data_IF_260259166064
#
_entry.id   IF_260259166064
#
_cell.length_a   1.000
_cell.length_b   1.000
_cell.length_c   1.000
_cell.angle_alpha   90.00
_cell.angle_beta   90.00
_cell.angle_gamma   90.00
#
_symmetry.space_group_name_H-M   'P 1'
#
loop_
_entity.id
_entity.type
_entity.pdbx_description
1 polymer ?
#
# COMPACT_ATOMS: atom_id res chain seq x y z
N UNK A 1 15.15 19.12 8.97
CA UNK A 1 15.63 18.00 8.76
C UNK A 1 14.09 17.22 8.69
N UNK A 2 13.89 16.80 7.37
CA UNK A 2 12.83 15.70 6.80
C UNK A 2 12.93 14.24 6.71
N UNK A 3 12.32 13.70 7.10
CA UNK A 3 12.28 12.09 7.49
C UNK A 3 11.07 11.93 6.53
N UNK A 4 11.35 11.11 5.94
CA UNK A 4 10.31 10.24 5.20
C UNK A 4 9.92 8.55 5.26
N UNK A 5 8.94 8.28 6.09
CA UNK A 5 8.37 6.73 6.48
C UNK A 5 8.00 6.02 4.88
N UNK A 6 9.33 4.99 4.46
CA UNK A 6 9.00 4.68 3.41
C UNK A 6 8.94 3.08 3.74
N UNK A 7 8.55 3.01 5.16
CA UNK A 7 8.24 1.19 5.39
C UNK A 7 7.22 0.80 4.41
N UNK A 8 6.31 1.07 3.99
CA UNK A 8 4.70 0.65 3.31
C UNK A 8 5.12 1.10 2.13
N UNK A 9 5.67 2.35 1.84
CA UNK A 9 5.74 3.02 0.04
C UNK A 9 6.99 2.38 -0.80
N UNK A 10 7.86 2.12 0.02
CA UNK A 10 9.41 1.81 -0.51
C UNK A 10 9.51 0.46 -1.29
N UNK A 11 10.15 0.17 -2.01
CA UNK A 11 11.18 -1.02 -2.36
C UNK A 11 9.57 -1.49 -3.23
N UNK A 12 9.86 -0.34 -4.52
CA UNK A 12 8.62 -0.70 -5.95
C UNK A 12 7.51 -0.75 -5.31
N UNK A 13 6.49 -0.57 -3.74
CA UNK A 13 5.11 -0.92 -4.29
C UNK A 13 4.83 0.58 -5.02
N UNK A 14 4.89 1.63 -5.00
CA UNK A 14 4.75 3.13 -5.12
C UNK A 14 5.26 3.32 -7.09
N UNK A 15 5.64 1.90 -7.36
CA UNK A 15 6.28 2.16 -9.08
C UNK A 15 7.78 2.64 -8.85
N UNK A 16 8.50 3.33 -8.16
CA UNK A 16 9.93 3.71 -7.51
C UNK A 16 10.33 2.87 -6.15
N UNK A 17 11.81 3.04 -6.29
CA UNK A 17 12.50 2.45 -4.92
C UNK A 17 12.38 3.02 -4.06
N UNK A 18 11.81 4.26 -3.89
CA UNK A 18 11.38 4.79 -2.68
C UNK A 18 10.09 5.72 -3.20
N UNK A 19 9.14 6.03 -2.81
CA UNK A 19 8.18 6.96 -2.97
C UNK A 19 8.06 8.32 -3.35
N UNK A 20 9.15 8.72 -2.66
CA UNK A 20 9.49 10.30 -2.94
C UNK A 20 10.23 10.36 -3.84
N UNK A 21 10.99 9.37 -4.72
CA UNK A 21 11.48 9.32 -5.95
C UNK A 21 10.06 10.19 -6.67
N UNK A 22 9.30 9.47 -6.71
CA UNK A 22 7.82 10.49 -7.52
C UNK A 22 7.76 11.85 -7.41
N UNK A 23 8.32 12.62 -6.83
CA UNK A 23 8.26 13.80 -6.69
C UNK A 23 9.56 14.70 -6.82
N UNK A 24 10.90 13.87 -7.04
CA UNK A 24 11.94 14.27 -7.07
C UNK A 24 12.55 15.11 -5.86
N UNK A 25 12.05 14.51 -4.69
CA UNK A 25 11.99 15.17 -3.26
C UNK A 25 13.26 13.56 -2.51
N UNK A 26 14.44 14.57 -2.16
CA UNK A 26 15.40 14.24 -1.18
C UNK A 26 15.24 14.49 0.20
N UNK A 27 15.02 13.37 1.13
CA UNK A 27 14.95 13.49 2.38
C UNK A 27 16.40 13.83 3.01
N UNK A 28 16.68 14.04 4.48
CA UNK A 28 17.63 13.85 5.17
C UNK A 28 17.29 12.44 5.51
N UNK A 29 16.50 12.04 6.10
CA UNK A 29 16.33 10.53 6.83
C UNK A 29 15.13 9.87 5.52
N UNK A 30 15.48 8.67 5.42
CA UNK A 30 14.35 7.49 4.81
C UNK A 30 14.54 5.90 5.61
N UNK A 31 13.32 6.04 6.14
CA UNK A 31 12.57 4.98 7.27
C UNK A 31 12.43 3.66 5.94
N UNK A 32 12.64 2.47 6.42
CA UNK A 32 12.45 1.32 5.45
C UNK A 32 12.47 0.04 6.04
N UNK A 33 11.61 -1.11 5.99
CA UNK A 33 11.87 -2.33 6.32
C UNK A 33 11.17 -3.03 5.37
N UNK A 34 9.82 -4.19 5.49
CA UNK A 34 9.15 -4.66 4.71
C UNK A 34 9.27 -5.18 3.37
N UNK A 35 9.56 -4.45 2.42
CA UNK A 35 9.68 -4.59 0.68
C UNK A 35 10.75 -4.91 0.68
N UNK A 36 12.18 -4.70 1.51
CA UNK A 36 13.77 -4.58 1.04
C UNK A 36 14.32 -6.01 1.43
N UNK A 37 13.60 -6.77 1.70
CA UNK A 37 13.82 -8.45 1.78
C UNK A 37 12.44 -9.49 1.40
N UNK A 38 11.31 -8.46 0.75
CA UNK A 38 9.94 -9.57 0.72
C UNK A 38 9.51 -10.15 2.28
N UNK A 39 10.05 -9.89 3.04
CA UNK A 39 9.79 -10.53 4.71
C UNK A 39 10.06 -12.07 5.01
N UNK A 40 10.95 -11.83 4.20
CA UNK A 40 11.92 -13.59 4.37
C UNK A 40 12.64 -13.69 5.61
N UNK A 41 13.20 -12.38 5.90
CA UNK A 41 13.73 -12.33 7.38
C UNK A 41 13.77 -10.78 8.03
N UNK A 42 13.22 -10.72 8.85
CA UNK A 42 12.67 -9.58 9.68
C UNK A 42 14.11 -8.46 9.32
N UNK A 43 14.11 -7.06 8.35
CA UNK A 43 14.86 -6.07 8.91
C UNK A 43 14.31 -5.15 8.33
N UNK A 44 15.10 -4.20 8.82
CA UNK A 44 14.72 -2.60 8.16
C UNK A 44 15.52 -1.40 8.69
N UNK A 45 15.57 -0.40 8.58
CA UNK A 45 16.47 0.19 8.61
C UNK A 45 16.50 2.18 8.13
N UNK A 46 17.48 2.89 8.38
CA UNK A 46 17.47 4.03 8.16
C UNK A 46 18.41 4.78 7.37
N UNK A 47 18.23 4.97 6.22
CA UNK A 47 19.31 5.91 4.79
C UNK A 47 19.33 7.20 5.95
N UNK A 48 20.54 7.78 5.69
CA UNK A 48 20.88 8.73 6.02
C UNK A 48 21.60 9.76 5.23
N UNK A 49 21.52 11.10 5.28
CA UNK A 49 22.05 11.73 4.26
C UNK A 49 23.67 12.28 4.92
N UNK A 50 24.25 12.64 3.90
CA UNK A 50 25.76 12.82 4.31
C UNK A 50 25.97 14.35 5.51
N UNK A 51 25.55 14.96 5.45
CA UNK A 51 25.29 15.70 6.61
C UNK A 51 25.00 15.18 8.05
N UNK A 52 24.14 14.23 8.08
CA UNK A 52 23.16 13.99 9.22
C UNK A 52 24.80 12.76 9.65
N UNK A 53 25.42 11.89 8.79
CA UNK A 53 26.75 11.28 9.09
C UNK A 53 27.20 11.57 9.37
N UNK A 54 28.02 13.06 8.81
CA UNK A 54 29.03 14.05 9.41
C UNK A 54 29.01 14.55 10.78
N UNK A 55 27.83 14.49 11.29
CA UNK A 55 27.63 14.95 12.64
C UNK A 55 28.07 13.21 13.54
N UNK A 56 28.35 12.40 13.12
CA UNK A 56 28.70 11.28 14.50
C UNK A 56 30.37 10.62 13.65
N UNK A 57 31.54 11.65 12.79
CA UNK A 57 32.37 11.52 12.33
C UNK A 57 33.61 11.28 13.91
N UNK A 58 33.17 12.56 14.88
CA UNK A 58 33.91 12.89 16.01
C UNK A 58 33.31 12.60 17.20
N UNK A 59 32.13 11.70 17.35
CA UNK A 59 31.62 11.82 18.52
C UNK A 59 30.76 10.51 18.13
N UNK A 60 30.60 9.73 19.39
CA UNK A 60 29.81 8.64 19.20
C UNK A 60 28.37 8.40 18.82
N UNK A 61 27.73 7.66 17.92
CA UNK A 61 26.48 7.84 17.58
C UNK A 61 25.61 6.71 18.61
N UNK A 62 24.59 7.06 19.78
CA UNK A 62 24.01 7.10 21.15
C UNK A 62 23.27 6.09 20.69
N UNK A 63 23.57 4.96 19.82
CA UNK A 63 22.20 4.20 19.41
C UNK A 63 22.86 2.84 18.88
N UNK A 64 21.98 2.07 18.41
CA UNK A 64 22.06 0.53 18.13
C UNK A 64 21.34 -0.32 18.37
N UNK A 65 20.78 -1.23 17.89
CA UNK A 65 19.96 -2.74 17.91
C UNK A 65 21.31 -4.12 18.00
N UNK A 66 20.97 -4.96 19.18
CA UNK A 66 21.89 -6.26 18.93
C UNK A 66 22.12 -7.13 17.69
N UNK A 67 20.64 -7.04 17.04
CA UNK A 67 20.91 -7.75 15.99
C UNK A 67 20.81 -6.99 14.27
N UNK A 68 21.86 -5.58 14.49
CA UNK A 68 21.40 -4.56 13.73
C UNK A 68 22.60 -5.01 12.60
N UNK A 69 22.65 -5.18 11.55
CA UNK A 69 23.39 -5.89 10.62
C UNK A 69 24.07 -7.52 10.63
N UNK A 70 22.80 -8.06 11.30
CA UNK A 70 22.55 -9.47 10.79
C UNK A 70 22.75 -9.89 9.62
N UNK A 71 24.21 -10.76 9.40
CA UNK A 71 24.39 -11.15 7.78
C UNK A 71 23.32 -11.89 7.16
N UNK A 72 22.35 -12.44 7.72
CA UNK A 72 21.17 -13.37 7.05
C UNK A 72 20.26 -12.41 6.52
N UNK A 73 20.11 -11.21 7.25
CA UNK A 73 18.68 -10.30 7.17
C UNK A 73 19.19 -9.58 5.64
N UNK A 74 20.38 -9.18 5.92
CA UNK A 74 21.00 -8.41 4.96
C UNK A 74 21.16 -9.44 3.63
N UNK A 75 21.85 -10.56 3.65
CA UNK A 75 21.95 -11.45 2.58
C UNK A 75 20.35 -11.75 1.74
N UNK A 76 19.37 -11.49 2.56
CA UNK A 76 18.21 -12.13 1.65
C UNK A 76 17.68 -10.24 1.44
N UNK A 77 17.93 -9.15 1.90
CA UNK A 77 18.09 -7.59 1.26
C UNK A 77 18.95 -7.95 -0.04
N UNK A 78 19.66 -8.32 0.05
CA UNK A 78 20.82 -8.15 -1.33
C UNK A 78 20.33 -9.08 -2.31
N UNK A 79 19.83 -10.16 -2.12
CA UNK A 79 19.12 -11.08 -3.15
C UNK A 79 17.66 -10.80 -3.79
N UNK A 80 16.87 -9.84 -2.59
CA UNK A 80 15.36 -9.51 -3.01
C UNK A 80 15.62 -7.85 -3.53
N UNK A 81 17.09 -7.48 -3.37
CA UNK A 81 16.77 -5.85 -4.75
C UNK A 81 17.24 -6.55 -5.63
N UNK A 82 18.32 -7.37 -5.76
CA UNK A 82 18.61 -7.87 -7.29
C UNK A 82 17.98 -8.85 -7.95
N UNK A 83 17.02 -9.34 -7.60
CA UNK A 83 15.62 -9.86 -8.00
C UNK A 83 14.51 -9.01 -9.20
N UNK A 84 14.36 -7.91 -7.77
CA UNK A 84 13.72 -6.21 -8.36
C UNK A 84 14.29 -5.86 -9.82
N UNK A 85 15.06 -5.76 -9.74
CA UNK A 85 16.08 -5.32 -10.88
C UNK A 85 15.87 -6.48 -12.11
N UNK A 86 16.35 -7.71 -12.11
CA UNK A 86 16.48 -8.39 -12.98
C UNK A 86 15.15 -8.91 -13.29
N UNK A 87 14.39 -9.15 -12.79
CA UNK A 87 12.52 -9.57 -13.07
C UNK A 87 11.89 -8.10 -13.48
N UNK A 88 12.76 -6.90 -13.26
CA UNK A 88 11.93 -5.46 -13.59
C UNK A 88 10.35 -5.09 -12.89
N UNK A 89 10.57 -5.37 -11.80
CA UNK A 89 9.51 -5.15 -10.62
C UNK A 89 8.66 -3.61 -10.41
N UNK A 90 9.74 -2.74 -11.03
CA UNK A 90 9.40 -1.48 -10.86
C UNK A 90 8.57 -1.04 -12.02
N UNK A 91 8.89 -1.91 -13.07
CA UNK A 91 8.48 -0.95 -14.74
C UNK A 91 6.73 -1.98 -14.94
N UNK A 92 7.16 -3.32 -14.01
CA UNK A 92 5.38 -4.15 -13.84
C UNK A 92 4.67 -3.51 -13.08
N UNK A 93 5.27 -2.73 -11.88
CA UNK A 93 4.32 -1.99 -11.01
C UNK A 93 3.83 -0.44 -11.86
N UNK A 94 4.26 -0.09 -12.48
CA UNK A 94 3.84 1.49 -13.08
C UNK A 94 3.04 0.76 -14.27
N UNK A 95 3.12 -0.35 -15.15
CA UNK A 95 2.37 -0.77 -15.98
C UNK A 95 0.95 -1.06 -15.63
N UNK A 96 1.44 -1.92 -14.81
CA UNK A 96 -0.07 -2.43 -14.06
C UNK A 96 -0.95 -1.27 -13.29
N UNK A 97 -0.50 -0.39 -12.69
CA UNK A 97 -1.08 0.58 -12.08
C UNK A 97 -1.25 1.86 -13.01
N UNK A 98 -1.19 1.79 -14.20
CA UNK A 98 -1.05 3.00 -15.56
C UNK A 98 -2.75 2.04 -16.21
N UNK A 99 -2.68 0.94 -16.43
CA UNK A 99 -2.89 0.13 -17.32
C UNK A 99 -4.09 -0.53 -17.27
N UNK A 100 -4.20 -1.29 -16.03
CA UNK A 100 -4.96 -2.10 -15.38
C UNK A 100 -5.71 -1.11 -14.01
N UNK A 101 -4.61 -0.95 -12.49
CA UNK A 101 -4.97 -0.85 -11.89
C UNK A 101 -6.30 0.86 -11.35
N UNK A 102 -5.56 1.84 -12.15
CA UNK A 102 -6.27 3.00 -11.66
C UNK A 102 -7.79 2.70 -13.39
N UNK A 103 -7.67 2.56 -14.13
CA UNK A 103 -8.51 2.81 -15.11
C UNK A 103 -9.49 1.75 -14.40
N UNK A 104 -9.48 0.76 -13.91
CA UNK A 104 -10.52 -0.51 -13.14
C UNK A 104 -10.97 0.68 -12.23
N UNK A 105 -10.47 1.22 -11.42
CA UNK A 105 -10.72 1.70 -9.85
C UNK A 105 -11.83 3.04 -10.47
N UNK A 106 -11.25 3.40 -11.23
CA UNK A 106 -12.35 4.98 -11.39
C UNK A 106 -13.35 4.44 -12.32
N UNK A 107 -13.58 3.04 -12.65
CA UNK A 107 -14.43 2.63 -13.57
C UNK A 107 -15.44 1.91 -12.19
N UNK A 108 -14.77 1.61 -11.38
CA UNK A 108 -15.54 1.10 -9.95
C UNK A 108 -16.43 2.48 -8.88
N UNK A 109 -15.72 3.48 -8.85
CA UNK A 109 -16.07 4.77 -8.83
C UNK A 109 -17.05 5.57 -9.34
N UNK A 110 -17.36 5.05 -10.92
CA UNK A 110 -18.72 5.59 -11.61
C UNK A 110 -19.44 5.01 -11.77
N UNK A 111 -19.41 3.53 -11.74
CA UNK A 111 -20.57 2.78 -11.50
C UNK A 111 -21.05 2.33 -10.17
N UNK A 112 -20.51 2.53 -8.83
CA UNK A 112 -20.72 2.38 -7.39
C UNK A 112 -21.02 3.98 -6.89
N UNK A 113 -22.47 4.06 -6.47
CA UNK A 113 -22.76 5.43 -5.90
C UNK A 113 -21.79 5.43 -4.49
N UNK A 114 -21.97 4.10 -3.87
CA UNK A 114 -21.34 4.02 -2.60
C UNK A 114 -19.72 4.33 -2.47
N UNK A 115 -19.33 4.34 -3.34
CA UNK A 115 -17.88 4.49 -3.66
C UNK A 115 -17.58 6.13 -3.66
N UNK A 116 -17.45 6.76 -2.73
CA UNK A 116 -17.25 8.78 -2.57
C UNK A 116 -15.07 8.57 -2.97
N UNK A 117 -14.59 8.04 -3.23
CA UNK A 117 -13.29 8.77 -3.66
C UNK A 117 -12.49 7.02 -3.92
N UNK A 118 -11.78 7.31 -4.84
CA UNK A 118 -10.32 6.31 -4.97
C UNK A 118 -9.37 7.24 -5.72
N UNK A 119 -7.85 6.35 -4.66
CA UNK A 119 -7.17 7.07 -4.43
C UNK A 119 -5.52 6.20 -4.31
N UNK A 120 -4.65 6.67 -5.19
CA UNK A 120 -2.90 6.18 -5.44
C UNK A 120 -2.24 5.91 -5.91
N UNK A 121 -0.93 5.36 -6.35
CA UNK A 121 -0.36 5.62 -6.15
C UNK A 121 0.83 3.78 -6.86
N UNK A 122 0.89 3.60 -7.92
CA UNK A 122 1.85 2.40 -8.27
C UNK A 122 0.44 0.91 -7.50
N UNK A 123 1.07 0.53 -7.07
CA UNK A 123 0.35 -0.94 -6.48
C UNK A 123 -0.21 -0.88 -4.76
N UNK A 124 -0.44 0.74 -4.36
CA UNK A 124 -0.87 1.42 -3.23
C UNK A 124 -2.08 2.04 -3.67
N UNK A 125 -3.54 1.63 -3.53
CA UNK A 125 -4.49 2.26 -3.40
C UNK A 125 -5.63 2.05 -2.44
N UNK A 126 -6.38 3.30 -2.26
CA UNK A 126 -7.29 2.59 -1.43
C UNK A 126 -8.84 3.60 -2.04
N UNK A 127 -9.68 2.44 -1.98
CA UNK A 127 -11.41 3.12 -2.56
C UNK A 127 -12.23 2.97 -1.04
N UNK A 128 -12.23 4.36 -0.78
CA UNK A 128 -13.33 5.21 0.33
C UNK A 128 -14.76 4.86 -0.20
N UNK A 129 -15.35 4.00 0.89
CA UNK A 129 -17.06 4.41 1.10
C UNK A 129 -17.92 5.26 1.52
N UNK A 130 -18.81 5.61 0.91
CA UNK A 130 -19.82 6.38 2.03
C UNK A 130 -21.29 5.96 1.62
N UNK A 131 -22.02 6.68 2.49
CA UNK A 131 -23.62 6.56 2.75
C UNK A 131 -24.40 7.78 1.58
N UNK A 132 -23.28 8.62 0.95
CA UNK A 132 -23.82 9.79 0.48
C UNK A 132 -22.88 10.82 0.13
N UNK A 133 -22.99 11.25 -1.35
CA UNK A 133 -21.02 11.98 -1.97
C UNK A 133 -21.16 13.06 -1.67
N UNK A 134 -22.56 13.49 -1.41
CA UNK A 134 -22.28 15.00 -1.72
C UNK A 134 -22.44 15.80 -0.16
N UNK A 135 -22.62 14.97 1.15
CA UNK A 135 -22.38 15.23 2.41
C UNK A 135 -21.06 14.84 3.05
N UNK A 136 -20.64 13.70 1.96
CA UNK A 136 -19.04 13.08 2.30
C UNK A 136 -19.49 11.80 3.71
N UNK A 137 -20.55 11.74 3.87
CA UNK A 137 -20.80 10.37 4.89
C UNK A 137 -20.14 9.35 4.75
N UNK A 138 -19.64 8.93 5.86
CA UNK A 138 -19.03 7.77 5.80
C UNK A 138 -19.99 6.78 5.54
N UNK A 139 -19.44 5.40 4.96
CA UNK A 139 -19.96 4.20 5.19
C UNK A 139 -20.53 3.76 6.33
N UNK A 140 -19.51 3.78 6.87
CA UNK A 140 -19.19 3.68 8.30
C UNK A 140 -18.54 4.39 8.98
N UNK A 141 -19.24 4.47 10.74
CA UNK A 141 -18.33 5.97 11.70
C UNK A 141 -16.72 5.48 11.60
N UNK A 142 -15.73 6.41 12.06
CA UNK A 142 -14.45 6.42 12.48
C UNK A 142 -14.48 5.64 13.44
N UNK A 143 -13.68 4.62 13.77
CA UNK A 143 -12.81 3.79 14.69
C UNK A 143 -14.68 3.05 15.24
N UNK A 144 -15.50 2.55 14.10
CA UNK A 144 -15.76 1.12 13.98
C UNK A 144 -16.14 0.54 14.79
N UNK A 145 -16.92 0.10 15.53
CA UNK A 145 -16.88 -1.44 16.29
C UNK A 145 -18.13 -2.16 16.57
N UNK A 146 -18.16 -3.55 16.85
CA UNK A 146 -19.22 -4.07 16.99
C UNK A 146 -20.29 -4.12 15.81
N UNK A 147 -21.68 -3.66 15.94
CA UNK A 147 -22.83 -3.61 14.87
C UNK A 147 -22.51 -2.61 14.30
N UNK A 148 -21.93 -1.31 13.99
CA UNK A 148 -21.14 -0.26 13.16
C UNK A 148 -20.43 -0.76 12.39
N UNK A 149 -19.54 -1.73 12.71
CA UNK A 149 -18.66 -2.26 11.57
C UNK A 149 -19.32 -3.57 10.86
N UNK A 150 -20.44 -4.10 11.43
CA UNK A 150 -21.28 -5.26 10.64
C UNK A 150 -20.91 -4.88 9.17
N UNK A 151 -21.77 -3.75 8.46
CA UNK A 151 -21.60 -3.09 6.90
C UNK A 151 -20.04 -3.42 6.23
N UNK A 152 -19.15 -3.03 6.91
CA UNK A 152 -17.89 -3.36 6.10
C UNK A 152 -17.47 -5.24 6.24
N UNK A 153 -17.56 -5.40 7.59
CA UNK A 153 -17.79 -7.20 7.45
C UNK A 153 -18.02 -7.96 6.51
N UNK A 154 -19.55 -7.30 6.32
CA UNK A 154 -20.07 -8.01 5.24
C UNK A 154 -19.40 -7.86 3.93
N UNK A 155 -19.28 -6.78 3.41
CA UNK A 155 -18.15 -6.95 2.35
C UNK A 155 -16.95 -7.65 2.03
N UNK A 156 -16.40 -7.53 3.41
CA UNK A 156 -14.92 -9.01 3.70
C UNK A 156 -15.32 -10.11 3.72
N UNK A 157 -16.40 -10.43 4.60
CA UNK A 157 -17.04 -11.62 4.40
C UNK A 157 -17.38 -12.18 2.60
N UNK A 158 -17.71 -11.57 2.02
CA UNK A 158 -18.72 -11.41 0.76
C UNK A 158 -17.17 -12.29 -0.11
N UNK A 159 -15.90 -10.98 0.03
CA UNK A 159 -14.60 -10.92 -0.76
C UNK A 159 -13.80 -12.43 -0.43
N UNK A 160 -13.75 -12.67 0.85
CA UNK A 160 -13.37 -13.91 1.08
C UNK A 160 -13.93 -15.30 0.92
N UNK A 161 -15.27 -15.51 0.58
CA UNK A 161 -15.73 -16.24 0.09
C UNK A 161 -15.43 -16.65 -1.36
N UNK A 162 -15.49 -15.41 -2.18
CA UNK A 162 -14.91 -15.49 -3.40
C UNK A 162 -13.30 -15.63 -3.74
N UNK A 163 -12.81 -15.57 -2.74
CA UNK A 163 -11.47 -16.23 -2.76
C UNK A 163 -10.04 -14.54 -2.69
N UNK A 164 -10.80 -13.17 -2.29
CA UNK A 164 -10.31 -12.21 -2.32
C UNK A 164 -10.06 -12.34 -0.59
N UNK A 165 -8.80 -12.23 0.04
CA UNK A 165 -8.47 -11.31 0.87
C UNK A 165 -8.23 -9.97 1.03
N UNK A 166 -9.60 -9.03 1.43
CA UNK A 166 -9.83 -7.79 1.40
C UNK A 166 -8.32 -7.29 2.50
N UNK A 167 -7.82 -5.97 2.43
CA UNK A 167 -7.68 -5.37 3.89
C UNK A 167 -8.40 -3.76 3.68
N UNK A 168 -9.09 -4.03 5.14
CA UNK A 168 -9.73 -2.88 5.42
C UNK A 168 -9.53 -2.26 6.24
N UNK A 169 -9.78 -0.74 6.81
CA UNK A 169 -9.64 0.15 7.89
C UNK A 169 -10.82 1.21 7.60
N UNK A 170 -11.68 1.03 8.73
CA UNK A 170 -13.01 1.87 8.42
C UNK A 170 -13.76 1.68 7.51
N UNK A 171 -14.21 2.64 6.62
CA UNK A 171 -14.67 2.81 5.77
C UNK A 171 -13.79 2.75 4.63
N UNK A 172 -12.82 2.39 4.46
CA UNK A 172 -11.47 1.86 3.51
C UNK A 172 -11.19 0.69 2.92
N UNK A 173 -11.29 0.43 1.47
CA UNK A 173 -10.80 -0.87 0.96
C UNK A 173 -9.29 -0.69 0.57
N UNK A 174 -8.10 -1.63 1.20
CA UNK A 174 -6.71 -1.01 0.58
C UNK A 174 -6.62 -1.98 -0.77
N UNK A 175 -6.70 -1.41 -2.08
CA UNK A 175 -6.13 -2.46 -3.29
C UNK A 175 -4.49 -2.21 -3.10
N UNK A 176 -4.02 -3.00 -2.29
CA UNK A 176 -2.61 -3.48 -2.42
C UNK A 176 -1.98 -5.22 -2.53
N UNK A 177 -2.43 -5.15 -3.49
CA UNK A 177 -1.51 -6.55 -4.35
C UNK A 177 -0.29 -7.08 -3.88
N UNK A 178 0.09 -8.07 -4.42
CA UNK A 178 1.56 -8.31 -4.42
C UNK A 178 2.53 -7.27 -5.52
N UNK A 179 3.74 -6.75 -5.79
CA UNK A 179 4.18 -6.19 -7.02
C UNK A 179 4.34 -6.77 -8.04
N UNK A 180 4.29 -8.23 -7.83
CA UNK A 180 4.52 -9.20 -9.04
C UNK A 180 2.63 -9.67 -9.41
N UNK A 181 1.92 -9.35 -9.30
CA UNK A 181 0.63 -9.95 -9.45
C UNK A 181 0.34 -9.90 -11.30
N UNK A 182 -0.26 -10.77 -11.74
CA UNK A 182 -0.02 -10.92 -12.91
C UNK A 182 -1.76 -9.96 -13.25
N UNK A 183 -1.89 -9.09 -14.70
CA UNK A 183 -2.74 -8.62 -15.04
C UNK A 183 -4.24 -9.35 -15.00
N UNK A 184 -4.07 -11.03 -15.15
CA UNK A 184 -5.22 -11.39 -15.17
C UNK A 184 -5.50 -11.52 -13.79
N UNK A 185 -4.67 -11.66 -12.73
CA UNK A 185 -5.06 -12.13 -10.87
C UNK A 185 -5.42 -10.38 -10.39
N UNK A 186 -5.28 -9.10 -11.41
CA UNK A 186 -5.71 -8.16 -10.91
C UNK A 186 -7.26 -7.96 -10.87
N UNK A 187 -7.62 -8.18 -12.78
CA UNK A 187 -8.23 -8.11 -13.06
C UNK A 187 -9.97 -8.96 -12.13
N UNK A 188 -9.13 -9.98 -12.35
CA UNK A 188 -10.04 -11.22 -11.42
C UNK A 188 -10.26 -10.07 -9.71
N UNK A 189 -9.42 -10.00 -9.16
CA UNK A 189 -9.57 -9.35 -7.93
C UNK A 189 -10.53 -7.85 -7.69
N UNK A 190 -10.07 -7.18 -8.74
CA UNK A 190 -10.75 -6.06 -9.02
C UNK A 190 -12.53 -6.67 -9.35
N UNK A 191 -12.78 -7.45 -10.19
CA UNK A 191 -14.02 -8.01 -10.32
C UNK A 191 -15.23 -8.40 -9.15
N UNK A 192 -14.01 -9.18 -8.67
CA UNK A 192 -15.08 -9.69 -6.73
C UNK A 192 -14.94 -8.50 -5.93
N UNK A 193 -14.61 -7.58 -5.84
CA UNK A 193 -14.56 -5.95 -5.51
C UNK A 193 -15.82 -5.19 -6.16
N UNK A 194 -16.03 -5.17 -7.26
CA UNK A 194 -16.91 -5.06 -8.11
C UNK A 194 -18.31 -5.60 -7.84
N UNK A 195 -18.11 -6.72 -7.89
CA UNK A 195 -19.91 -7.62 -6.79
C UNK A 195 -19.85 -7.24 -5.38
N UNK A 196 -18.68 -7.20 -4.85
CA UNK A 196 -18.84 -6.60 -3.46
C UNK A 196 -19.32 -5.60 -2.85
N UNK A 197 -19.12 -4.36 -3.94
CA UNK A 197 -19.26 -3.27 -4.15
C UNK A 197 -21.12 -2.73 -4.04
N UNK A 198 -21.74 -3.80 -4.60
CA UNK A 198 -23.43 -4.23 -4.75
C UNK A 198 -23.75 -3.74 -3.48
N UNK A 199 -22.77 -4.72 -2.03
CA UNK A 199 -23.39 -4.52 -1.01
C UNK A 199 -23.48 -3.35 -0.80
N UNK A 200 -22.77 -2.54 -0.40
CA UNK A 200 -22.34 -1.01 -0.43
C UNK A 200 -23.57 -0.36 -0.48
N UNK A 201 -23.52 -0.43 -1.88
CA UNK A 201 -24.53 0.58 -2.95
C UNK A 201 -26.03 0.38 -2.33
N UNK A 202 -26.31 -0.88 -1.64
CA UNK A 202 -27.54 -0.55 -1.02
C UNK A 202 -28.01 -0.03 0.38
N UNK A 203 -26.97 0.48 0.70
CA UNK A 203 -26.57 1.38 2.08
C UNK A 203 -26.48 2.80 1.80
N UNK A 204 -25.96 3.24 0.17
CA UNK A 204 -26.06 4.74 -0.20
C UNK A 204 -27.67 5.32 -0.24
N UNK A 205 -27.45 6.52 0.59
CA UNK A 205 -28.64 7.48 1.02
C UNK A 205 -29.24 8.80 0.06
N UNK A 206 -28.14 8.71 -0.98
CA UNK A 206 -27.87 10.05 -1.82
C UNK A 206 -27.96 10.06 -2.90
#
# INVERSE_FOLDING_TARGET
VMMCDEVMAGFGRCGEWFAVNKWHVTPDLICFAKGVNSGYVPLGGVVISQKIADTFKERVYPGGLTYMGHPLACAAAVASINIFKEEKVLEHVRKMAEHVVAPELDRLKDKHPSVGDVRGIGMFWAIELVRNRETRQPYVPFNAAGADAKPMAEIVAFCKQQGLWPFTHFNRIHVVPPCTTSEADLRAGIAILDEALNIADKHYVG
#
